data_IF_639254764271
#
_entry.id   IF_639254764271
#
_cell.length_a   1.000
_cell.length_b   1.000
_cell.length_c   1.000
_cell.angle_alpha   90.00
_cell.angle_beta   90.00
_cell.angle_gamma   90.00
#
_symmetry.space_group_name_H-M   'P 1'
#
loop_
_entity.id
_entity.type
_entity.pdbx_description
1 polymer ?
#
# COMPACT_ATOMS: atom_id res chain seq x y z
N UNK A 1 -2.51 11.23 20.28
CA UNK A 1 -3.61 10.03 19.56
C UNK A 1 -3.57 8.69 20.27
N UNK A 2 -4.61 8.27 20.89
CA UNK A 2 -4.74 6.80 21.61
C UNK A 2 -4.52 6.19 20.33
N UNK A 3 -5.10 4.76 20.85
CA UNK A 3 -4.96 3.71 19.54
C UNK A 3 -6.41 3.60 19.47
N UNK A 4 -7.19 4.03 19.57
CA UNK A 4 -8.73 4.17 18.92
C UNK A 4 -9.19 4.92 18.40
N UNK A 5 -8.25 5.98 18.40
CA UNK A 5 -8.54 6.99 17.47
C UNK A 5 -7.68 6.76 16.22
N UNK A 6 -6.43 6.12 16.76
CA UNK A 6 -5.63 5.50 15.14
C UNK A 6 -6.37 4.89 14.30
N UNK A 7 -7.04 3.99 15.15
CA UNK A 7 -7.52 2.85 14.28
C UNK A 7 -8.95 3.47 14.10
N UNK A 8 -9.31 4.30 14.48
CA UNK A 8 -10.83 4.98 13.53
C UNK A 8 -10.41 5.87 12.76
N UNK A 9 -9.52 6.71 12.96
CA UNK A 9 -9.04 7.60 11.83
C UNK A 9 -8.10 7.68 10.84
N UNK A 10 -7.53 6.30 10.54
CA UNK A 10 -6.69 5.65 9.51
C UNK A 10 -7.48 5.96 8.45
N UNK A 11 -7.05 5.93 7.38
CA UNK A 11 -7.88 5.57 5.79
C UNK A 11 -7.06 5.46 4.83
N UNK A 12 -7.39 5.04 3.95
CA UNK A 12 -6.36 4.80 2.53
C UNK A 12 -6.16 5.77 1.98
N UNK A 13 -5.36 6.64 1.91
CA UNK A 13 -5.43 8.21 1.44
C UNK A 13 -5.10 7.80 -0.15
N UNK A 14 -5.27 8.18 -1.08
CA UNK A 14 -4.60 8.34 -2.80
C UNK A 14 -4.53 9.75 -3.06
N UNK A 15 -4.00 10.72 -2.34
CA UNK A 15 -3.55 11.50 -2.45
C UNK A 15 -2.37 12.08 -1.75
N UNK A 16 -1.41 12.68 -1.92
CA UNK A 16 -0.41 13.15 -0.78
C UNK A 16 0.06 14.15 -1.36
N UNK A 17 0.65 15.28 -0.28
CA UNK A 17 1.54 16.39 -0.59
C UNK A 17 2.84 16.11 -0.98
N UNK A 18 3.76 16.53 -1.29
CA UNK A 18 5.17 16.81 -1.83
C UNK A 18 6.31 16.83 -0.57
N UNK A 19 5.07 17.05 0.73
CA UNK A 19 6.10 17.95 1.83
C UNK A 19 7.14 16.79 2.84
N UNK A 20 8.00 16.42 2.36
CA UNK A 20 9.17 15.56 2.79
C UNK A 20 8.58 14.67 4.40
N UNK A 21 8.96 13.42 4.55
CA UNK A 21 8.68 12.94 5.90
C UNK A 21 10.16 12.98 6.23
N UNK A 22 10.39 13.24 7.60
CA UNK A 22 11.83 13.67 8.50
C UNK A 22 12.24 11.74 8.91
N UNK A 23 13.61 12.14 7.95
CA UNK A 23 13.88 10.52 8.52
C UNK A 23 14.18 9.98 10.20
N UNK A 24 13.53 10.73 10.69
CA UNK A 24 13.65 10.49 12.13
C UNK A 24 12.60 9.98 12.11
N UNK A 25 11.43 10.79 11.81
CA UNK A 25 9.99 9.99 12.00
C UNK A 25 9.84 8.45 11.52
N UNK A 26 10.16 7.99 10.29
CA UNK A 26 10.44 6.85 9.80
C UNK A 26 10.80 5.88 10.78
N UNK A 27 12.42 5.88 11.20
CA UNK A 27 13.24 5.27 11.98
C UNK A 27 12.44 5.08 12.79
N UNK A 28 11.52 5.81 13.96
CA UNK A 28 10.98 5.99 15.04
C UNK A 28 9.86 5.18 14.77
N UNK A 29 8.96 4.87 13.77
CA UNK A 29 7.88 4.26 13.24
C UNK A 29 8.19 2.96 13.45
N UNK A 30 9.52 2.42 12.36
CA UNK A 30 9.73 1.27 11.90
C UNK A 30 10.35 0.37 13.38
N UNK A 31 11.18 1.10 13.84
CA UNK A 31 11.70 0.66 15.05
C UNK A 31 10.57 0.45 16.32
N UNK A 32 9.59 0.95 16.28
CA UNK A 32 7.92 1.03 17.37
C UNK A 32 7.63 -0.63 16.48
N UNK A 33 7.49 -0.25 15.33
CA UNK A 33 6.36 -1.64 14.24
C UNK A 33 7.15 -2.64 14.89
N UNK A 34 8.44 -2.40 14.64
CA UNK A 34 9.38 -4.25 15.30
C UNK A 34 9.19 -5.03 16.33
N UNK A 35 8.00 -4.39 17.20
CA UNK A 35 8.09 -5.21 18.02
C UNK A 35 5.96 -5.75 17.80
N UNK A 36 5.97 -5.92 16.94
CA UNK A 36 4.69 -6.46 16.30
C UNK A 36 4.77 -8.06 16.42
N UNK A 37 3.97 -8.81 16.73
CA UNK A 37 4.43 -9.66 16.94
C UNK A 37 4.30 -10.91 16.13
N UNK A 38 5.26 -12.00 16.15
CA UNK A 38 5.13 -13.01 15.04
C UNK A 38 5.38 -14.51 15.29
N UNK A 39 4.95 -15.29 14.58
CA UNK A 39 5.21 -16.84 15.13
C UNK A 39 6.50 -17.53 15.70
N UNK A 40 6.46 -17.74 16.59
CA UNK A 40 8.26 -17.99 17.39
C UNK A 40 8.97 -16.96 17.33
N UNK A 41 8.59 -15.91 17.06
CA UNK A 41 8.86 -14.71 17.08
C UNK A 41 9.85 -14.44 15.84
N UNK A 42 9.32 -14.70 15.06
CA UNK A 42 10.85 -15.10 13.40
C UNK A 42 11.07 -13.60 12.75
N UNK A 43 10.06 -12.78 13.25
CA UNK A 43 10.09 -11.13 12.90
C UNK A 43 10.51 -11.23 10.95
N UNK A 44 9.30 -11.80 10.19
CA UNK A 44 9.57 -11.52 8.65
C UNK A 44 9.68 -11.48 7.79
N UNK A 45 9.65 -9.92 8.42
CA UNK A 45 9.22 -8.45 7.52
C UNK A 45 10.53 -8.11 6.62
N UNK A 46 11.20 -7.77 6.15
CA UNK A 46 12.14 -6.95 5.62
C UNK A 46 11.44 -5.78 5.04
N UNK A 47 11.95 -4.17 5.24
CA UNK A 47 11.62 -3.34 4.19
C UNK A 47 12.62 -2.24 4.21
N UNK A 48 12.32 -1.73 2.59
CA UNK A 48 13.35 -1.26 2.10
C UNK A 48 12.41 0.50 2.28
N UNK A 49 12.85 1.69 2.62
CA UNK A 49 12.10 3.05 2.76
C UNK A 49 13.09 3.95 1.45
N UNK A 50 12.30 4.15 0.83
CA UNK A 50 12.92 4.59 -0.44
C UNK A 50 11.93 6.52 -0.37
N UNK A 51 12.78 7.55 -0.64
CA UNK A 51 12.27 8.92 -0.57
C UNK A 51 13.53 9.56 -1.42
N UNK A 52 13.01 10.97 -1.69
CA UNK A 52 13.53 12.27 -2.46
C UNK A 52 13.91 11.66 -3.81
N UNK A 53 15.20 11.62 -4.48
CA UNK A 53 15.24 11.66 -5.63
C UNK A 53 15.62 10.11 -5.74
N UNK A 54 15.76 9.03 -5.34
CA UNK A 54 15.17 7.72 -5.33
C UNK A 54 14.11 7.10 -5.99
N UNK A 55 12.89 7.68 -4.70
CA UNK A 55 11.57 7.67 -5.21
C UNK A 55 11.11 8.07 -6.10
N UNK A 56 11.77 9.47 -7.00
CA UNK A 56 11.25 10.11 -7.91
C UNK A 56 11.37 9.61 -9.25
N UNK A 57 13.04 8.76 -9.34
CA UNK A 57 13.34 8.22 -10.57
C UNK A 57 12.81 6.65 -10.38
N UNK A 58 12.42 6.30 -9.08
CA UNK A 58 11.63 4.45 -9.35
C UNK A 58 10.20 4.93 -10.05
N UNK A 59 9.17 5.63 -9.47
CA UNK A 59 8.14 6.41 -9.71
C UNK A 59 7.89 6.92 -11.50
N UNK A 60 9.13 7.46 -12.11
CA UNK A 60 9.68 7.98 -13.46
C UNK A 60 8.75 6.50 -13.61
N UNK A 61 10.15 5.26 -13.57
CA UNK A 61 10.49 3.99 -14.13
C UNK A 61 9.48 3.31 -14.38
N UNK A 62 8.51 3.41 -13.32
CA UNK A 62 6.91 2.35 -13.07
C UNK A 62 5.89 3.34 -14.33
N UNK A 63 5.87 4.25 -14.29
CA UNK A 63 5.05 5.31 -15.09
C UNK A 63 5.29 5.09 -16.57
N UNK A 64 6.65 5.25 -16.81
CA UNK A 64 6.96 4.91 -18.24
C UNK A 64 7.37 3.32 -18.17
N UNK A 65 7.31 2.18 -17.50
CA UNK A 65 7.39 0.87 -18.03
C UNK A 65 5.33 0.84 -18.48
N UNK A 66 4.58 1.39 -17.39
CA UNK A 66 2.86 1.42 -18.07
C UNK A 66 2.59 1.52 -19.22
N UNK A 67 3.31 3.18 -19.54
CA UNK A 67 3.24 3.64 -20.74
C UNK A 67 3.48 3.05 -22.02
N UNK A 68 4.64 2.56 -21.88
CA UNK A 68 5.39 1.64 -22.95
C UNK A 68 4.38 0.40 -23.53
N UNK A 69 3.10 -0.29 -22.32
CA UNK A 69 2.67 -1.28 -22.91
C UNK A 69 3.57 -2.37 -22.67
N UNK A 70 5.17 -2.46 -21.89
CA UNK A 70 5.81 -3.83 -21.92
C UNK A 70 4.76 -4.33 -20.93
N UNK A 71 4.76 -6.01 -21.22
CA UNK A 71 3.93 -6.86 -20.67
C UNK A 71 4.69 -6.49 -18.69
N UNK A 72 3.63 -6.72 -17.96
CA UNK A 72 4.27 -7.21 -16.57
C UNK A 72 4.66 -8.63 -16.25
N UNK A 73 5.62 -8.78 -15.33
CA UNK A 73 6.09 -9.95 -15.13
C UNK A 73 5.54 -10.88 -14.56
N UNK A 74 5.36 -12.01 -14.94
CA UNK A 74 4.65 -13.16 -13.85
C UNK A 74 4.08 -13.35 -12.77
N UNK A 75 2.80 -13.05 -12.27
CA UNK A 75 2.31 -12.75 -10.92
C UNK A 75 2.92 -14.28 -9.93
N UNK A 76 2.94 -14.33 -8.76
CA UNK A 76 3.44 -15.24 -8.43
C UNK A 76 2.33 -15.65 -7.35
N UNK A 77 1.15 -15.11 -7.38
CA UNK A 77 -0.28 -15.63 -6.88
C UNK A 77 -1.14 -14.91 -7.24
N UNK A 78 -2.57 -15.04 -7.23
CA UNK A 78 -3.37 -14.06 -7.54
C UNK A 78 -4.20 -13.60 -6.15
N UNK A 79 -3.94 -11.86 -6.71
CA UNK A 79 -4.50 -10.97 -5.83
C UNK A 79 -6.13 -11.30 -5.05
N UNK A 80 -7.17 -11.74 -5.88
CA UNK A 80 -8.34 -12.10 -5.81
C UNK A 80 -8.87 -13.52 -6.12
N UNK A 81 -9.26 -14.39 -5.40
CA UNK A 81 -10.02 -15.68 -5.86
C UNK A 81 -10.78 -15.22 -7.50
N UNK A 82 -10.83 -16.00 -8.51
CA UNK A 82 -11.10 -15.88 -9.48
C UNK A 82 -12.64 -16.28 -9.83
N UNK A 83 -13.41 -16.80 -8.74
CA UNK A 83 -14.64 -16.76 -8.52
C UNK A 83 -14.52 -15.87 -6.63
N UNK A 84 -15.01 -15.07 -6.94
CA UNK A 84 -15.54 -14.19 -5.29
C UNK A 84 -16.77 -14.27 -5.15
N UNK A 85 -17.13 -14.85 -3.96
CA UNK A 85 -18.65 -15.56 -3.62
C UNK A 85 -18.75 -13.98 -2.59
N UNK A 86 -20.31 -14.16 -2.54
CA UNK A 86 -20.80 -12.89 -1.64
C UNK A 86 -20.00 -13.18 0.11
N UNK A 87 -20.43 -12.55 0.63
CA UNK A 87 -20.74 -10.67 1.11
C UNK A 87 -19.24 -9.96 0.14
N UNK A 88 -18.22 -10.86 0.03
CA UNK A 88 -17.02 -10.24 -0.60
C UNK A 88 -16.88 -9.48 -1.72
N UNK A 89 -17.85 -9.93 -2.74
CA UNK A 89 -18.12 -9.68 -3.84
C UNK A 89 -18.32 -8.18 -4.08
N UNK A 90 -19.75 -8.18 -3.26
CA UNK A 90 -20.58 -7.04 -3.22
C UNK A 90 -19.49 -5.98 -2.35
N UNK A 91 -19.29 -6.53 -1.58
CA UNK A 91 -18.14 -5.24 -0.69
C UNK A 91 -17.22 -4.82 -1.69
N UNK A 92 -16.52 -5.39 -2.63
CA UNK A 92 -15.50 -4.65 -3.61
C UNK A 92 -16.51 -4.17 -4.13
N UNK A 93 -17.58 -4.66 -5.05
CA UNK A 93 -18.16 -3.99 -5.80
C UNK A 93 -18.82 -2.30 -5.73
N UNK A 94 -18.97 -2.48 -4.77
CA UNK A 94 -19.82 -1.00 -3.72
C UNK A 94 -18.68 -0.45 -3.29
N UNK A 95 -17.18 -0.83 -2.74
CA UNK A 95 -15.91 -0.11 -2.95
C UNK A 95 -15.45 0.68 -3.99
N UNK A 96 -15.74 0.08 -5.70
CA UNK A 96 -15.15 0.72 -6.58
C UNK A 96 -16.17 1.62 -7.19
N UNK A 97 -17.60 1.29 -6.96
CA UNK A 97 -18.55 2.57 -7.46
C UNK A 97 -18.37 3.55 -6.48
N UNK A 98 -17.90 3.69 -5.55
CA UNK A 98 -17.87 5.05 -4.06
C UNK A 98 -16.32 5.35 -4.92
N UNK A 99 -15.29 4.68 -4.64
CA UNK A 99 -14.08 5.08 -5.54
C UNK A 99 -13.97 5.82 -6.57
N UNK A 100 -14.52 5.45 -7.60
CA UNK A 100 -14.75 5.93 -9.11
C UNK A 100 -15.94 7.26 -8.96
N UNK A 101 -16.97 7.10 -8.15
CA UNK A 101 -17.65 8.30 -8.23
C UNK A 101 -17.54 9.58 -7.44
N UNK A 102 -16.70 9.22 -6.18
CA UNK A 102 -15.64 9.72 -5.76
C UNK A 102 -14.97 10.86 -7.23
N UNK A 103 -13.92 10.38 -8.00
CA UNK A 103 -13.13 10.76 -8.89
C UNK A 103 -13.77 11.30 -10.40
N UNK A 104 -15.58 11.50 -10.18
CA UNK A 104 -16.19 11.86 -11.37
C UNK A 104 -16.20 11.04 -12.37
N UNK A 105 -15.40 9.58 -12.45
CA UNK A 105 -15.29 8.65 -13.43
C UNK A 105 -15.95 7.95 -13.35
N UNK A 106 -17.11 7.92 -14.68
CA UNK A 106 -18.38 6.70 -14.96
C UNK A 106 -17.61 5.57 -15.51
N UNK A 107 -18.95 4.31 -15.30
CA UNK A 107 -18.51 3.04 -14.96
C UNK A 107 -17.92 2.74 -16.28
N UNK A 108 -18.25 3.49 -17.24
CA UNK A 108 -18.26 2.90 -19.01
C UNK A 108 -16.62 3.87 -19.51
N UNK A 109 -16.56 4.86 -18.61
CA UNK A 109 -14.72 5.35 -18.88
C UNK A 109 -13.77 4.68 -18.46
N UNK A 110 -13.45 4.01 -19.71
CA UNK A 110 -12.28 2.51 -19.81
C UNK A 110 -10.99 3.89 -19.30
N UNK A 111 -11.15 4.78 -20.48
CA UNK A 111 -9.64 5.14 -20.44
C UNK A 111 -9.21 6.16 -19.24
N UNK A 112 -9.96 7.16 -18.46
CA UNK A 112 -10.21 7.49 -17.27
C UNK A 112 -9.87 6.73 -16.10
N UNK A 113 -10.50 5.31 -16.23
CA UNK A 113 -10.16 4.22 -14.67
C UNK A 113 -8.61 3.54 -15.47
N UNK A 114 -8.17 3.96 -16.36
CA UNK A 114 -6.51 3.42 -16.60
C UNK A 114 -5.83 4.28 -16.16
N UNK A 115 -6.36 5.82 -16.43
CA UNK A 115 -5.63 6.68 -15.96
C UNK A 115 -5.71 6.99 -14.55
N UNK A 116 -6.44 6.63 -14.03
CA UNK A 116 -6.51 6.72 -12.55
C UNK A 116 -5.80 5.34 -11.82
N UNK A 117 -5.57 4.80 -12.79
CA UNK A 117 -4.78 3.02 -12.27
C UNK A 117 -2.81 3.61 -12.54
N UNK A 118 -2.51 4.28 -12.86
CA UNK A 118 -1.25 4.43 -13.08
C UNK A 118 -0.66 5.39 -11.61
N UNK A 119 -1.74 6.19 -11.25
CA UNK A 119 -1.56 6.72 -10.06
C UNK A 119 -1.15 5.87 -8.69
N UNK A 120 -1.44 4.64 -9.05
CA UNK A 120 -0.46 3.42 -8.14
C UNK A 120 0.87 3.54 -8.63
N UNK A 121 1.49 3.42 -9.08
CA UNK A 121 2.38 3.33 -9.97
C UNK A 121 3.87 4.95 -9.47
N UNK A 122 3.09 5.85 -9.29
CA UNK A 122 3.51 7.10 -8.70
C UNK A 122 2.91 7.33 -7.45
N UNK A 123 2.79 6.44 -6.50
CA UNK A 123 2.58 6.57 -5.02
C UNK A 123 1.32 7.13 -5.19
N UNK A 124 0.73 7.97 -5.90
CA UNK A 124 -0.27 8.85 -5.22
C UNK A 124 0.49 9.66 -4.95
N UNK A 125 1.44 10.38 -5.39
CA UNK A 125 2.00 11.57 -5.32
C UNK A 125 3.21 11.36 -3.71
N UNK A 126 2.81 10.15 -3.23
CA UNK A 126 3.75 10.10 -1.68
C UNK A 126 5.25 10.57 -2.10
N UNK A 127 5.84 11.20 -0.72
CA UNK A 127 7.14 12.23 -0.78
C UNK A 127 8.32 10.61 0.07
N UNK A 128 7.35 9.54 -0.33
CA UNK A 128 8.18 8.66 0.99
C UNK A 128 7.37 6.89 0.33
N UNK A 129 8.19 6.08 0.47
CA UNK A 129 7.06 4.51 0.03
C UNK A 129 8.37 3.78 0.39
N UNK A 130 7.25 2.89 1.31
CA UNK A 130 8.11 1.41 2.16
C UNK A 130 7.54 0.10 1.03
N UNK A 131 8.93 -0.16 0.66
CA UNK A 131 8.80 -1.88 0.21
C UNK A 131 8.93 -2.69 0.80
N UNK A 132 7.64 -3.48 1.37
CA UNK A 132 7.85 -4.67 2.44
C UNK A 132 7.62 -5.97 1.87
N UNK A 133 8.47 -6.93 2.00
CA UNK A 133 8.25 -8.35 1.41
C UNK A 133 9.09 -9.57 3.09
N UNK A 134 8.77 -10.84 2.89
CA UNK A 134 9.01 -11.51 3.38
C UNK A 134 9.69 -12.84 2.28
N UNK A 135 10.56 -13.85 2.79
CA UNK A 135 11.07 -14.99 1.83
C UNK A 135 9.83 -15.42 1.21
N UNK A 136 10.69 -15.56 0.44
CA UNK A 136 9.84 -16.82 -0.88
C UNK A 136 9.35 -18.37 0.14
N UNK A 137 10.18 -18.67 0.95
CA UNK A 137 10.20 -20.02 1.60
C UNK A 137 9.17 -19.87 3.05
N UNK A 138 8.63 -18.86 3.26
CA UNK A 138 7.85 -18.53 4.05
C UNK A 138 6.16 -18.74 3.64
N UNK A 139 5.72 -19.42 4.24
CA UNK A 139 4.02 -19.65 4.32
C UNK A 139 3.10 -18.50 4.77
N UNK A 140 1.73 -18.69 5.14
CA UNK A 140 0.74 -18.18 4.93
C UNK A 140 0.85 -17.46 6.75
N UNK A 141 1.11 -18.41 7.75
CA UNK A 141 1.10 -17.62 8.74
C UNK A 141 2.78 -16.49 8.70
N UNK A 142 3.33 -16.43 7.82
CA UNK A 142 3.92 -15.63 8.14
C UNK A 142 3.67 -14.08 7.25
N UNK A 143 2.66 -14.53 6.33
CA UNK A 143 1.85 -13.34 5.53
C UNK A 143 0.54 -12.57 6.61
N UNK A 144 0.11 -13.63 7.66
CA UNK A 144 -0.29 -12.93 8.77
C UNK A 144 0.47 -12.09 9.36
N UNK A 145 1.54 -12.67 10.05
CA UNK A 145 2.58 -12.06 10.70
C UNK A 145 2.57 -10.43 10.35
N UNK A 146 3.08 -10.48 8.73
CA UNK A 146 3.53 -9.39 7.89
C UNK A 146 2.67 -8.54 7.80
N UNK A 147 0.95 -8.48 8.17
CA UNK A 147 -0.10 -8.13 8.00
C UNK A 147 -0.22 -7.35 9.41
N UNK A 148 0.40 -8.02 10.74
CA UNK A 148 0.26 -7.58 11.88
C UNK A 148 1.09 -6.49 11.92
N UNK A 149 2.13 -6.33 11.35
CA UNK A 149 3.37 -5.47 10.96
C UNK A 149 3.42 -4.52 10.17
N UNK A 150 2.56 -4.72 9.49
CA UNK A 150 2.36 -3.70 8.63
C UNK A 150 0.90 -2.33 8.80
N UNK A 151 0.02 -3.28 9.96
CA UNK A 151 -1.00 -2.49 10.91
C UNK A 151 -0.61 -1.69 11.66
N UNK A 152 0.45 -2.34 12.54
CA UNK A 152 1.07 -1.65 13.29
C UNK A 152 1.83 -0.53 12.91
N UNK A 153 2.49 -0.28 11.63
CA UNK A 153 3.25 0.75 11.04
C UNK A 153 2.46 2.02 10.73
N UNK A 154 1.09 1.81 9.74
CA UNK A 154 0.04 2.33 9.33
C UNK A 154 -0.25 2.98 10.86
N UNK A 155 -1.10 2.55 11.85
CA UNK A 155 -0.94 3.30 13.21
C UNK A 155 0.00 3.97 13.70
N UNK A 156 1.33 3.68 13.81
CA UNK A 156 2.05 4.59 14.33
C UNK A 156 2.32 5.45 13.38
N UNK A 157 2.53 5.80 11.75
CA UNK A 157 2.26 6.65 11.02
C UNK A 157 1.30 7.71 11.40
N UNK A 158 -0.09 7.19 11.67
CA UNK A 158 -1.26 7.84 12.09
C UNK A 158 -1.39 8.65 12.94
N UNK A 159 -0.21 7.77 14.51
CA UNK A 159 -0.29 9.11 15.73
C UNK A 159 1.51 10.02 15.35
N UNK A 160 1.53 9.68 14.52
CA UNK A 160 2.58 10.95 13.83
C UNK A 160 2.04 11.77 12.76
N UNK A 161 1.04 11.93 12.91
CA UNK A 161 -0.08 12.92 12.20
C UNK A 161 0.11 12.45 10.23
N UNK A 162 0.41 11.52 10.60
CA UNK A 162 0.76 10.93 8.94
C UNK A 162 -0.07 9.64 8.55
N UNK A 163 -0.98 9.99 6.97
CA UNK A 163 -1.36 8.92 6.32
C UNK A 163 -0.47 8.08 5.35
N UNK A 164 -1.49 7.07 5.25
CA UNK A 164 -0.51 6.09 4.83
C UNK A 164 -1.49 5.58 3.64
N UNK A 165 -1.07 4.54 2.57
CA UNK A 165 -1.89 3.74 1.92
C UNK A 165 -1.25 2.12 1.56
N UNK A 166 -1.63 1.27 1.86
CA UNK A 166 -0.63 0.39 1.58
C UNK A 166 -1.67 -0.61 0.37
N UNK A 167 -0.48 -0.81 -0.69
CA UNK A 167 -1.12 -1.30 -2.18
C UNK A 167 0.13 -2.64 -2.13
N UNK A 168 -0.61 -3.76 -2.80
CA UNK A 168 -0.20 -5.02 -3.02
C UNK A 168 0.25 -4.92 -4.71
N UNK A 169 1.35 -4.79 -4.87
CA UNK A 169 2.33 -5.25 -5.97
C UNK A 169 2.98 -6.54 -5.84
N UNK A 170 2.09 -7.81 -6.98
CA UNK A 170 2.60 -8.54 -7.40
C UNK A 170 2.98 -8.80 -8.81
#
# INVERSE_FOLDING_TARGET
MDVYEAVTSRRAVRGFTDQPVPREVLERVLTAAAWSPSGSNIQPWNTYVVTGAPLAELKKLAVERVATGVPWDEREYEMYPPAMKSPYRERRSAFGKERYGALGIAREDWEARQRAAIANWDCFGAPAALFVYIDRDLGPAQWADLGMYLQTVMLLLRAEGLHSLSLIHI
#
